data_IF_333647429417
#
_entry.id   IF_333647429417
#
_cell.length_a   1.000
_cell.length_b   1.000
_cell.length_c   1.000
_cell.angle_alpha   90.00
_cell.angle_beta   90.00
_cell.angle_gamma   90.00
#
_symmetry.space_group_name_H-M   'P 1'
#
loop_
_entity.id
_entity.type
_entity.pdbx_description
1 polymer ?
#
# COMPACT_ATOMS: atom_id res chain seq x y z
N UNK A 1 32.39 -0.22 -36.73
CA UNK A 1 32.98 0.21 -35.35
C UNK A 1 31.96 -0.19 -34.87
N UNK A 2 31.76 -0.78 -33.79
CA UNK A 2 30.33 -1.76 -33.56
C UNK A 2 30.30 -0.90 -31.81
N UNK A 3 28.64 -0.21 -32.27
CA UNK A 3 28.47 0.54 -31.20
C UNK A 3 27.58 -0.11 -29.78
N UNK A 4 29.26 -0.21 -29.01
CA UNK A 4 29.24 -0.64 -27.80
C UNK A 4 28.35 0.29 -26.98
N UNK A 5 28.40 1.79 -27.17
CA UNK A 5 27.58 2.55 -26.62
C UNK A 5 25.65 2.80 -26.94
N UNK A 6 25.71 2.03 -27.78
CA UNK A 6 23.97 1.88 -27.69
C UNK A 6 23.68 0.47 -27.02
N UNK A 7 24.36 -0.64 -26.97
CA UNK A 7 23.70 -1.69 -26.27
C UNK A 7 23.71 -1.29 -24.59
N UNK A 8 24.78 -0.60 -24.13
CA UNK A 8 24.91 -0.32 -22.57
C UNK A 8 23.86 1.07 -22.25
N UNK A 9 23.37 1.73 -23.08
CA UNK A 9 22.34 2.46 -23.37
C UNK A 9 20.78 2.08 -23.18
N UNK A 10 20.81 0.67 -23.97
CA UNK A 10 19.38 -0.16 -24.31
C UNK A 10 19.13 -0.62 -22.75
N UNK A 11 20.41 -1.38 -22.57
CA UNK A 11 20.12 -2.37 -20.86
C UNK A 11 19.86 -0.91 -19.48
N UNK A 12 20.75 -0.19 -19.67
CA UNK A 12 20.59 0.87 -18.85
C UNK A 12 18.87 1.07 -18.38
N UNK A 13 18.49 1.38 -19.78
CA UNK A 13 16.99 1.85 -19.97
C UNK A 13 15.91 1.01 -20.10
N UNK A 14 15.73 -0.58 -19.99
CA UNK A 14 15.45 -1.48 -19.62
C UNK A 14 15.15 -1.87 -18.36
N UNK A 15 17.03 -1.82 -17.58
CA UNK A 15 16.75 -2.00 -16.16
C UNK A 15 15.99 -1.02 -15.41
N UNK A 16 15.98 0.33 -15.48
CA UNK A 16 15.39 1.73 -15.10
C UNK A 16 13.78 1.61 -15.49
N UNK A 17 13.70 0.96 -16.33
CA UNK A 17 11.86 1.12 -16.49
C UNK A 17 11.48 -0.47 -15.45
N UNK A 18 12.19 -1.56 -15.88
CA UNK A 18 11.61 -2.74 -14.67
C UNK A 18 11.55 -2.18 -13.38
N UNK A 19 12.89 -1.48 -12.65
CA UNK A 19 13.03 -0.74 -11.21
C UNK A 19 11.60 -0.24 -10.78
N UNK A 20 11.55 1.06 -11.78
CA UNK A 20 10.39 1.71 -11.94
C UNK A 20 8.74 1.30 -11.73
N UNK A 21 8.63 0.60 -12.33
CA UNK A 21 7.51 -0.67 -12.91
C UNK A 21 7.49 -1.80 -11.05
N UNK A 22 8.78 -2.12 -10.63
CA UNK A 22 8.48 -3.01 -9.91
C UNK A 22 8.16 -2.24 -8.40
N UNK A 23 8.84 -0.92 -8.34
CA UNK A 23 8.68 -0.29 -6.96
C UNK A 23 6.78 0.62 -7.32
N UNK A 24 6.95 0.91 -8.38
CA UNK A 24 5.12 1.48 -8.68
C UNK A 24 3.99 0.26 -7.82
N UNK A 25 4.14 -0.58 -8.75
CA UNK A 25 3.51 -2.29 -8.60
C UNK A 25 3.84 -2.78 -6.84
N UNK A 26 4.92 -2.37 -6.44
CA UNK A 26 4.52 -2.73 -4.60
C UNK A 26 3.99 -1.62 -3.92
N UNK A 27 4.18 -0.14 -4.38
CA UNK A 27 3.45 0.80 -3.35
C UNK A 27 2.01 0.70 -3.62
N UNK A 28 1.39 0.23 -5.13
CA UNK A 28 -0.03 0.11 -4.97
C UNK A 28 -0.29 -0.89 -4.70
N UNK A 29 0.36 -1.73 -4.60
CA UNK A 29 -0.19 -2.92 -3.67
C UNK A 29 -0.09 -2.67 -2.26
N UNK A 30 0.69 -2.29 -1.48
CA UNK A 30 0.88 -1.52 -0.08
C UNK A 30 -0.79 -0.60 -0.04
N UNK A 31 -0.58 -0.09 -0.97
CA UNK A 31 -1.90 0.98 -0.66
C UNK A 31 -3.05 0.51 -0.98
N UNK A 32 -3.42 -0.28 -1.97
CA UNK A 32 -4.69 -1.15 -1.50
C UNK A 32 -4.98 -1.99 -0.54
N UNK A 33 -3.81 -2.27 0.05
CA UNK A 33 -3.87 -3.45 1.04
C UNK A 33 -4.55 -2.08 2.42
N UNK A 34 -3.53 -1.29 2.52
CA UNK A 34 -3.76 -0.65 3.74
C UNK A 34 -5.32 0.19 3.46
N UNK A 35 -6.08 0.73 1.79
CA UNK A 35 -6.96 1.11 1.80
C UNK A 35 -8.39 -0.02 2.39
N UNK A 36 -7.82 -1.50 1.89
CA UNK A 36 -8.75 -2.35 2.21
C UNK A 36 -8.88 -2.77 4.13
N UNK A 37 -8.01 -2.14 4.74
CA UNK A 37 -7.87 -2.98 5.97
C UNK A 37 -8.99 -1.40 6.33
N UNK A 38 -8.68 -0.32 6.05
CA UNK A 38 -9.69 0.83 6.50
C UNK A 38 -11.14 0.62 6.20
N UNK A 39 -11.44 0.00 4.85
CA UNK A 39 -12.49 -0.76 4.63
C UNK A 39 -13.34 -1.80 5.56
N UNK A 40 -12.62 -3.05 5.68
CA UNK A 40 -12.69 -3.76 6.61
C UNK A 40 -12.96 -3.46 7.82
N UNK A 41 -12.11 -2.67 8.63
CA UNK A 41 -12.43 -1.90 9.59
C UNK A 41 -14.20 -1.50 9.89
N UNK A 42 -14.26 -0.39 9.22
CA UNK A 42 -15.53 0.48 8.98
C UNK A 42 -16.63 -0.52 8.78
N UNK A 43 -16.65 -1.30 7.60
CA UNK A 43 -17.69 -2.63 7.62
C UNK A 43 -17.60 -3.23 8.87
N UNK A 44 -16.33 -3.36 9.78
CA UNK A 44 -16.81 -4.13 11.00
C UNK A 44 -17.33 -3.27 11.81
N UNK A 45 -17.13 -1.94 12.13
CA UNK A 45 -17.57 -1.19 13.15
C UNK A 45 -18.98 -0.96 12.92
N UNK A 46 -19.50 -1.13 11.44
CA UNK A 46 -20.78 -0.73 11.32
C UNK A 46 -21.81 -2.18 11.75
N UNK A 47 -21.06 -3.26 11.25
CA UNK A 47 -22.26 -4.35 11.37
C UNK A 47 -22.19 -5.23 13.38
N UNK A 48 -21.08 -4.41 13.65
CA UNK A 48 -21.01 -5.19 15.19
C UNK A 48 -21.77 -3.94 15.96
N UNK A 49 -21.33 -2.91 15.80
CA UNK A 49 -21.87 -1.45 16.27
C UNK A 49 -20.54 -1.53 17.40
N UNK A 50 -19.30 -1.87 17.17
CA UNK A 50 -17.89 -1.37 17.79
C UNK A 50 -16.78 -0.14 17.64
N UNK A 51 -16.27 0.20 18.14
CA UNK A 51 -15.53 0.95 18.35
C UNK A 51 -14.16 0.76 17.65
N UNK A 52 -13.55 1.79 16.93
CA UNK A 52 -12.70 1.52 15.82
C UNK A 52 -11.15 0.60 16.35
N UNK A 53 -11.15 1.26 17.91
CA UNK A 53 -10.07 0.19 18.65
C UNK A 53 -10.20 -1.18 19.13
N UNK A 54 -11.85 -1.61 19.34
CA UNK A 54 -11.86 -2.84 18.90
C UNK A 54 -11.98 -3.62 18.01
N UNK A 55 -12.32 -2.86 16.80
CA UNK A 55 -12.68 -3.28 15.25
C UNK A 55 -10.56 -3.89 14.77
N UNK A 56 -9.87 -2.52 15.25
CA UNK A 56 -8.83 -3.28 15.02
C UNK A 56 -7.95 -4.11 15.59
N UNK A 57 -8.44 -4.37 16.93
CA UNK A 57 -8.04 -5.66 17.83
C UNK A 57 -8.52 -7.00 16.96
N UNK A 58 -10.01 -7.15 17.03
CA UNK A 58 -10.41 -7.96 16.04
C UNK A 58 -9.71 -8.60 14.79
N UNK A 59 -9.38 -7.62 14.03
CA UNK A 59 -8.55 -7.35 12.84
C UNK A 59 -6.66 -7.60 12.92
N UNK A 60 -6.37 -7.99 14.19
CA UNK A 60 -4.90 -8.21 14.18
C UNK A 60 -3.76 -7.46 13.74
N UNK A 61 -4.28 -6.05 13.62
CA UNK A 61 -3.69 -4.90 12.59
C UNK A 61 -2.82 -4.43 13.61
N UNK A 62 -1.68 -4.85 12.77
CA UNK A 62 0.05 -4.16 13.47
C UNK A 62 -0.13 -3.23 13.63
N UNK A 63 0.79 -2.30 15.09
CA UNK A 63 0.68 -1.80 15.88
C UNK A 63 1.57 -0.28 15.20
N UNK A 64 2.28 -0.53 13.97
CA UNK A 64 3.13 0.52 13.23
C UNK A 64 2.16 1.03 12.27
N UNK A 65 0.30 0.45 11.87
CA UNK A 65 -0.29 0.63 11.25
C UNK A 65 -1.45 1.29 11.81
N UNK A 66 -1.82 0.82 12.99
CA UNK A 66 -2.37 1.53 14.06
C UNK A 66 -2.90 2.56 13.54
N UNK A 67 -2.17 3.34 14.22
CA UNK A 67 -2.22 5.39 14.23
C UNK A 67 -3.02 5.22 12.53
N UNK A 68 -2.42 5.21 11.71
CA UNK A 68 -2.57 5.59 10.25
C UNK A 68 -4.20 5.05 9.84
N UNK A 69 -4.40 4.10 10.48
CA UNK A 69 -5.78 3.45 10.13
C UNK A 69 -7.39 4.26 11.00
N UNK A 70 -6.45 4.40 12.09
CA UNK A 70 -7.21 5.47 13.15
C UNK A 70 -7.46 6.79 12.48
N UNK A 71 -6.33 7.25 11.91
CA UNK A 71 -6.43 8.66 11.01
C UNK A 71 -7.13 8.76 9.63
N UNK A 72 -7.02 7.37 9.07
CA UNK A 72 -7.72 7.55 7.80
C UNK A 72 -8.95 7.40 7.90
N UNK A 73 -9.66 6.29 8.78
CA UNK A 73 -11.37 6.45 9.34
C UNK A 73 -11.49 7.76 10.14
N UNK A 74 -11.18 8.56 10.57
CA UNK A 74 -11.70 9.98 11.23
C UNK A 74 -11.53 10.90 9.74
N UNK A 75 -10.77 10.97 9.58
CA UNK A 75 -10.77 12.08 8.21
C UNK A 75 -11.78 11.74 7.63
N UNK A 76 -12.07 10.36 7.16
CA UNK A 76 -13.37 10.57 6.37
C UNK A 76 -14.80 11.13 6.88
N UNK A 77 -14.65 11.12 8.34
CA UNK A 77 -16.40 11.81 9.30
C UNK A 77 -16.67 13.23 9.23
#
# INVERSE_FOLDING_TARGET
>A
MCNLSEGIRKEAKEEGILEGKLEGKLEGKAEERFLSVVEYTKKLMIKKHINVMEAIDILDIPEDIRQAVINEIEKKN
#
